data_IF_067980731836
#
_entry.id   IF_067980731836
#
_cell.length_a   1.000
_cell.length_b   1.000
_cell.length_c   1.000
_cell.angle_alpha   90.00
_cell.angle_beta   90.00
_cell.angle_gamma   90.00
#
_symmetry.space_group_name_H-M   'P 1'
#
loop_
_entity.id
_entity.type
_entity.pdbx_description
1 polymer ?
#
# COMPACT_ATOMS: atom_id res chain seq x y z
N UNK A 1 10.63 2.05 -14.06
CA UNK A 1 9.40 1.64 -14.48
C UNK A 1 9.04 0.06 -13.98
N UNK A 2 9.61 -0.97 -14.02
CA UNK A 2 9.56 -2.33 -13.84
C UNK A 2 9.41 -2.53 -12.18
N UNK A 3 10.14 -1.74 -11.20
CA UNK A 3 10.21 -1.71 -9.48
C UNK A 3 8.85 -0.90 -9.31
N UNK A 4 8.20 0.44 -9.80
CA UNK A 4 7.50 1.20 -9.46
C UNK A 4 6.05 0.39 -9.79
N UNK A 5 6.31 -0.53 -11.10
CA UNK A 5 4.91 -1.36 -10.66
C UNK A 5 5.02 -2.49 -9.55
N UNK A 6 6.06 -2.89 -9.32
CA UNK A 6 5.91 -3.90 -8.32
C UNK A 6 5.42 -3.08 -7.10
N UNK A 7 6.02 -2.13 -6.68
CA UNK A 7 5.49 -1.49 -5.17
C UNK A 7 4.08 -0.89 -5.51
N UNK A 8 3.72 -0.25 -6.80
CA UNK A 8 2.27 -0.15 -6.79
C UNK A 8 0.84 -1.47 -6.53
N UNK A 9 1.59 -2.89 -7.26
CA UNK A 9 1.06 -3.91 -7.02
C UNK A 9 2.00 -4.93 -6.23
N UNK A 10 1.79 -5.55 -5.03
CA UNK A 10 2.88 -6.45 -4.51
C UNK A 10 2.38 -7.68 -4.57
N UNK A 11 2.90 -8.25 -5.63
CA UNK A 11 2.46 -9.62 -6.17
C UNK A 11 3.12 -10.93 -5.17
N UNK A 12 4.29 -10.00 -5.10
CA UNK A 12 5.23 -10.91 -4.38
C UNK A 12 5.64 -9.65 -2.57
N UNK A 13 6.35 -10.93 -2.20
CA UNK A 13 6.63 -10.08 -0.50
C UNK A 13 7.70 -8.96 -0.70
N UNK A 14 7.69 -8.02 0.32
CA UNK A 14 8.47 -7.35 0.33
C UNK A 14 9.75 -7.16 0.60
N UNK A 15 10.29 -8.26 1.48
CA UNK A 15 11.63 -8.85 1.32
C UNK A 15 12.18 -9.42 -0.01
N UNK A 16 11.68 -10.54 -0.72
CA UNK A 16 12.24 -11.25 -1.51
C UNK A 16 11.97 -10.01 -2.64
N UNK A 17 11.51 -9.17 -2.87
CA UNK A 17 11.61 -8.08 -4.17
C UNK A 17 13.15 -7.36 -3.71
N UNK A 18 12.91 -6.98 -2.53
CA UNK A 18 14.05 -6.07 -1.94
C UNK A 18 15.44 -6.80 -2.20
N UNK A 19 15.74 -8.25 -2.22
CA UNK A 19 16.65 -9.05 -2.12
C UNK A 19 16.87 -9.50 -4.00
N UNK A 20 15.89 -9.42 -4.28
CA UNK A 20 15.99 -9.28 -5.81
C UNK A 20 16.10 -7.87 -6.70
N UNK A 21 16.11 -6.84 -6.23
CA UNK A 21 16.52 -5.62 -6.29
C UNK A 21 18.13 -5.52 -6.68
N UNK A 22 18.28 -5.75 -4.66
CA UNK A 22 19.62 -5.59 -4.38
C UNK A 22 20.54 -6.91 -5.74
N UNK A 23 20.26 -7.48 -6.09
CA UNK A 23 21.17 -8.59 -6.51
C UNK A 23 20.66 -8.25 -8.22
N UNK A 24 19.97 -7.16 -8.74
CA UNK A 24 19.60 -6.53 -10.01
C UNK A 24 20.89 -5.69 -10.28
N UNK A 25 21.00 -5.43 -11.80
CA UNK A 25 21.89 -4.80 -11.98
C UNK A 25 20.57 -3.15 -11.89
N UNK A 26 20.03 -2.73 -11.19
CA UNK A 26 19.24 -1.97 -11.04
C UNK A 26 19.88 -0.63 -10.52
N UNK A 27 19.99 0.58 -11.12
CA UNK A 27 20.68 1.60 -10.47
C UNK A 27 19.92 2.02 -9.00
N UNK A 28 20.70 2.34 -8.07
CA UNK A 28 20.43 2.68 -6.74
C UNK A 28 18.73 3.91 -7.00
N UNK A 29 19.48 4.53 -7.51
CA UNK A 29 18.73 5.89 -7.56
C UNK A 29 17.08 5.59 -8.19
N UNK A 30 17.15 4.93 -9.05
CA UNK A 30 15.93 4.44 -9.74
C UNK A 30 14.83 3.02 -8.82
N UNK A 31 15.64 2.64 -8.00
CA UNK A 31 15.08 1.80 -6.80
C UNK A 31 14.56 3.21 -5.73
N UNK A 32 15.25 3.78 -5.37
CA UNK A 32 15.06 4.67 -4.50
C UNK A 32 13.80 5.51 -4.57
N UNK A 33 13.93 6.21 -5.83
CA UNK A 33 12.82 6.92 -6.63
C UNK A 33 11.24 6.52 -6.56
N UNK A 34 11.48 5.21 -7.14
CA UNK A 34 10.27 4.35 -6.92
C UNK A 34 9.73 3.85 -5.81
N UNK A 35 10.44 3.44 -5.13
CA UNK A 35 9.98 3.31 -3.30
C UNK A 35 9.62 4.58 -2.37
N UNK A 36 9.95 5.84 -2.98
CA UNK A 36 9.44 6.85 -2.15
C UNK A 36 8.22 7.02 -2.71
N UNK A 37 8.29 7.11 -4.46
CA UNK A 37 6.94 8.12 -4.33
C UNK A 37 5.75 6.71 -4.56
N UNK A 38 6.33 5.38 -4.37
CA UNK A 38 5.34 4.24 -4.53
C UNK A 38 4.58 3.93 -2.95
N UNK A 39 5.45 4.43 -1.70
CA UNK A 39 5.12 4.17 -0.14
C UNK A 39 4.09 5.09 0.34
N UNK A 40 4.78 6.67 -0.31
CA UNK A 40 3.91 7.69 0.17
C UNK A 40 2.26 7.73 0.73
N UNK A 41 1.64 7.08 -0.43
CA UNK A 41 0.09 6.78 -0.46
C UNK A 41 -0.10 6.28 0.75
N UNK A 42 0.51 4.96 0.88
CA UNK A 42 0.00 3.56 1.80
C UNK A 42 0.45 4.23 2.93
N UNK A 43 1.53 5.22 3.38
CA UNK A 43 1.82 5.76 4.26
C UNK A 43 0.80 7.09 5.16
N UNK A 44 0.46 8.06 4.20
CA UNK A 44 -0.60 8.45 4.78
C UNK A 44 -1.76 7.82 5.17
N UNK A 45 -2.65 7.34 4.34
CA UNK A 45 -3.51 5.91 4.48
C UNK A 45 -3.23 5.53 5.85
N UNK A 46 -2.21 4.82 6.22
CA UNK A 46 -2.27 3.81 7.29
C UNK A 46 -2.00 4.99 8.76
N UNK A 47 -1.22 6.19 8.06
CA UNK A 47 -1.18 7.52 9.35
C UNK A 47 -2.55 7.70 10.05
N UNK A 48 -3.62 7.77 9.14
CA UNK A 48 -4.59 8.85 9.11
C UNK A 48 -5.21 7.45 9.28
N UNK A 49 -5.24 6.48 9.49
CA UNK A 49 -6.39 5.49 9.93
C UNK A 49 -5.70 4.94 11.79
N UNK A 50 -4.43 4.88 12.14
CA UNK A 50 -3.79 4.67 13.17
C UNK A 50 -4.42 6.34 13.86
N UNK A 51 -3.83 7.56 13.35
CA UNK A 51 -4.61 9.00 14.12
C UNK A 51 -6.16 8.93 14.73
N UNK A 52 -6.95 8.32 13.20
CA UNK A 52 -8.58 8.12 13.83
C UNK A 52 -8.61 7.12 14.75
N UNK A 53 -7.71 5.90 14.73
CA UNK A 53 -8.37 5.20 16.13
C UNK A 53 -7.93 5.42 17.31
N UNK A 54 -7.17 6.26 17.53
CA UNK A 54 -6.58 6.99 18.66
C UNK A 54 -7.09 7.61 19.10
N UNK A 55 -8.23 8.41 18.34
CA UNK A 55 -9.78 9.13 18.62
C UNK A 55 -10.72 8.54 19.42
N UNK A 56 -10.86 7.32 19.00
CA UNK A 56 -11.89 6.16 19.22
C UNK A 56 -11.77 6.60 21.12
N UNK A 57 -12.80 7.27 21.93
CA UNK A 57 -12.88 7.16 23.02
C UNK A 57 -14.44 6.36 24.03
N UNK A 58 -15.21 6.05 23.32
CA UNK A 58 -16.56 5.38 23.00
C UNK A 58 -17.08 5.00 21.60
N UNK A 59 -17.82 3.54 22.01
CA UNK A 59 -18.37 2.97 20.65
C UNK A 59 -19.24 3.90 19.71
N UNK A 60 -19.95 4.92 20.46
CA UNK A 60 -20.24 6.19 19.00
C UNK A 60 -19.40 6.34 18.11
N UNK A 61 -17.81 6.83 19.16
CA UNK A 61 -16.88 7.41 17.61
C UNK A 61 -16.34 6.47 16.72
N UNK A 62 -16.84 5.05 16.76
CA UNK A 62 -16.59 4.68 15.43
C UNK A 62 -17.51 4.60 14.49
N UNK A 63 -18.74 5.32 14.44
CA UNK A 63 -19.51 5.63 13.34
C UNK A 63 -19.68 6.83 13.42
N UNK A 64 -18.35 7.72 13.15
CA UNK A 64 -17.51 8.87 13.21
C UNK A 64 -17.44 9.11 12.01
N UNK A 65 -17.67 9.64 10.91
CA UNK A 65 -17.67 9.91 9.40
C UNK A 65 -16.14 9.73 8.74
N UNK A 66 -15.30 10.27 9.98
CA UNK A 66 -13.74 10.39 9.82
C UNK A 66 -13.28 8.91 10.09
N UNK A 67 -13.71 7.95 11.05
CA UNK A 67 -13.52 6.73 11.08
C UNK A 67 -13.50 5.81 9.84
N UNK A 68 -14.79 5.75 9.70
CA UNK A 68 -15.84 5.57 8.60
C UNK A 68 -14.68 5.89 6.97
N UNK A 69 -14.35 6.96 7.04
CA UNK A 69 -13.30 7.22 5.96
C UNK A 69 -12.43 6.53 5.76
N UNK A 70 -11.78 6.56 7.11
CA UNK A 70 -10.14 5.88 7.47
C UNK A 70 -10.00 4.64 6.89
N UNK A 71 -11.72 4.25 7.64
CA UNK A 71 -11.35 2.70 7.60
C UNK A 71 -11.53 2.05 5.98
N UNK A 72 -12.36 3.26 5.54
CA UNK A 72 -12.69 2.76 4.20
C UNK A 72 -11.66 2.68 3.50
N UNK A 73 -10.23 4.23 3.17
CA UNK A 73 -9.31 4.62 2.73
C UNK A 73 -8.69 3.00 2.72
N UNK A 74 -8.44 2.41 4.16
CA UNK A 74 -7.58 1.67 4.12
C UNK A 74 -8.03 0.37 3.66
N UNK A 75 -9.22 -0.15 3.56
CA UNK A 75 -9.34 -1.29 2.61
C UNK A 75 -9.53 -1.40 1.20
N UNK A 76 -9.92 0.08 0.72
CA UNK A 76 -9.41 0.58 -0.74
C UNK A 76 -7.80 0.27 -0.95
N UNK A 77 -6.98 0.29 -0.09
CA UNK A 77 -5.43 0.63 -0.42
C UNK A 77 -5.00 -1.17 -0.29
N UNK A 78 -5.61 -1.81 0.46
CA UNK A 78 -5.92 -3.34 1.06
C UNK A 78 -6.16 -4.22 -0.13
N UNK A 79 -7.43 -3.65 -1.00
CA UNK A 79 -7.72 -4.14 -1.69
C UNK A 79 -7.43 -4.13 -3.10
N UNK A 80 -6.41 -3.02 -3.67
CA UNK A 80 -5.58 -2.74 -4.86
C UNK A 80 -5.00 -3.92 -5.48
N UNK A 81 -3.74 -4.52 -4.51
CA UNK A 81 -3.46 -5.73 -4.69
C UNK A 81 -4.42 -6.88 -5.25
N UNK A 82 -5.69 -7.35 -4.60
CA UNK A 82 -6.52 -7.96 -4.77
C UNK A 82 -6.89 -7.83 -5.87
N UNK A 83 -7.78 -6.76 -6.43
CA UNK A 83 -8.28 -6.25 -7.41
C UNK A 83 -7.18 -6.34 -8.40
N UNK A 84 -6.09 -6.02 -8.74
CA UNK A 84 -4.93 -6.52 -9.56
C UNK A 84 -4.78 -8.08 -9.94
N UNK A 85 -4.65 -8.74 -9.14
CA UNK A 85 -4.56 -10.22 -9.09
C UNK A 85 -5.74 -10.81 -9.77
N UNK A 86 -7.16 -10.20 -9.37
CA UNK A 86 -8.33 -10.86 -9.88
C UNK A 86 -8.63 -10.39 -11.63
N UNK A 87 -8.42 -9.21 -11.90
CA UNK A 87 -8.11 -8.84 -12.99
C UNK A 87 -7.03 -9.53 -14.15
N UNK A 88 -5.68 -9.83 -13.65
CA UNK A 88 -4.43 -10.58 -14.33
C UNK A 88 -5.30 -11.90 -14.17
N UNK A 89 -5.27 -12.73 -13.03
CA UNK A 89 -5.82 -13.88 -13.35
C UNK A 89 -7.45 -14.23 -14.74
N UNK A 90 -7.32 -13.03 -15.12
CA UNK A 90 -8.62 -13.81 -16.45
C UNK A 90 -8.40 -13.49 -18.07
N UNK A 91 -6.62 -12.96 -17.67
CA UNK A 91 -6.28 -12.43 -19.07
C UNK A 91 -5.40 -13.72 -19.07
N UNK A 92 -4.98 -14.92 -18.69
CA UNK A 92 -4.01 -16.16 -18.66
C UNK A 92 -4.88 -17.34 -18.35
#
# INVERSE_FOLDING_TARGET
>A
ITILFFRIVPLVPYEVLNYACGLSKIKFRDYFLATFLGIIPGVIVSAFFGGSLGEIKSMRDIFSPKFLVAIGLMIFIMAIPIIYRVIRKRTV
#
